data_IF_350500121460
#
_entry.id   IF_350500121460
#
_cell.length_a   1.000
_cell.length_b   1.000
_cell.length_c   1.000
_cell.angle_alpha   90.00
_cell.angle_beta   90.00
_cell.angle_gamma   90.00
#
_symmetry.space_group_name_H-M   'P 1'
#
loop_
_entity.id
_entity.type
_entity.pdbx_description
1 polymer ?
#
# COMPACT_ATOMS: atom_id res chain seq x y z
N UNK A 1 4.65 -2.35 23.99
CA UNK A 1 3.72 -2.35 22.64
C UNK A 1 4.08 -2.54 21.37
N UNK A 2 4.81 -3.66 20.87
CA UNK A 2 4.98 -3.79 19.37
C UNK A 2 3.86 -2.71 18.59
N UNK A 3 4.86 -1.82 17.47
CA UNK A 3 3.55 -0.52 16.83
C UNK A 3 3.59 -1.11 15.30
N UNK A 4 4.21 -2.75 15.01
CA UNK A 4 4.11 -3.27 14.12
C UNK A 4 4.22 -4.76 13.99
N UNK A 5 3.96 -5.62 12.92
CA UNK A 5 3.54 -6.61 12.82
C UNK A 5 4.68 -7.25 11.26
N UNK A 6 5.30 -8.17 11.75
CA UNK A 6 6.20 -8.83 10.49
C UNK A 6 5.20 -9.21 9.40
N UNK A 7 4.68 -9.05 8.29
CA UNK A 7 3.27 -9.69 7.28
C UNK A 7 4.40 -10.62 6.70
N UNK A 8 5.42 -10.37 5.90
CA UNK A 8 6.48 -11.46 5.16
C UNK A 8 8.01 -10.33 5.14
N UNK A 9 8.87 -11.41 4.32
CA UNK A 9 10.13 -11.20 3.53
C UNK A 9 9.92 -11.04 2.14
N UNK A 10 10.63 -10.07 1.54
CA UNK A 10 10.58 -9.94 -0.17
C UNK A 10 12.32 -9.77 -0.58
N UNK A 11 13.11 -10.15 -1.31
CA UNK A 11 14.01 -9.74 -1.58
C UNK A 11 13.69 -8.99 -3.21
N UNK A 12 14.17 -8.01 -2.97
CA UNK A 12 14.03 -7.07 -4.14
C UNK A 12 14.15 -6.87 -5.37
N UNK A 13 13.43 -7.43 -6.60
CA UNK A 13 13.93 -8.24 -7.80
C UNK A 13 14.91 -7.15 -8.36
N UNK A 14 15.38 -7.23 -9.75
CA UNK A 14 16.42 -6.94 -10.51
C UNK A 14 15.81 -5.38 -11.10
N UNK A 15 14.85 -5.20 -11.50
CA UNK A 15 13.89 -3.84 -11.81
C UNK A 15 13.04 -3.47 -10.46
N UNK A 16 13.56 -3.45 -9.19
CA UNK A 16 13.04 -2.53 -7.70
C UNK A 16 11.96 -3.02 -7.47
N UNK A 17 11.32 -3.95 -8.05
CA UNK A 17 9.87 -4.71 -7.41
C UNK A 17 10.13 -5.23 -6.48
N UNK A 18 9.48 -4.84 -5.49
CA UNK A 18 8.55 -5.40 -4.28
C UNK A 18 7.67 -6.10 -4.04
N UNK A 19 7.07 -7.65 -3.70
CA UNK A 19 5.79 -8.36 -3.73
C UNK A 19 5.26 -7.38 -2.35
N UNK A 20 3.62 -7.04 -2.60
CA UNK A 20 3.05 -6.71 -1.00
C UNK A 20 2.48 -7.85 -0.62
N UNK A 21 2.95 -8.30 0.40
CA UNK A 21 1.66 -9.50 1.00
C UNK A 21 0.25 -9.58 1.12
N UNK A 22 -0.54 -10.77 0.67
CA UNK A 22 -1.55 -10.64 0.37
C UNK A 22 -2.61 -10.30 1.83
N UNK A 23 -1.90 -10.23 2.55
CA UNK A 23 -2.87 -9.77 3.55
C UNK A 23 -3.24 -8.09 4.25
N UNK A 24 -2.00 -6.97 3.69
CA UNK A 24 -2.45 -5.97 3.03
C UNK A 24 -3.57 -5.73 2.69
N UNK A 25 -3.82 -6.44 2.07
CA UNK A 25 -5.75 -6.15 1.58
C UNK A 25 -6.73 -6.24 2.24
N UNK A 26 -7.12 -6.86 3.42
CA UNK A 26 -7.94 -7.00 4.56
C UNK A 26 -7.46 -6.00 5.85
N UNK A 27 -6.21 -5.82 6.30
CA UNK A 27 -5.57 -5.23 7.03
C UNK A 27 -5.77 -3.42 6.92
N UNK A 28 -5.32 -3.50 5.93
CA UNK A 28 -5.37 -1.83 5.06
C UNK A 28 -6.50 -1.58 3.88
N UNK A 29 -7.39 -2.42 3.72
CA UNK A 29 -8.62 -2.12 3.33
C UNK A 29 -8.35 -1.62 1.68
N UNK A 30 -7.51 -2.34 0.95
CA UNK A 30 -7.18 -1.60 -0.03
C UNK A 30 -7.11 -2.67 -1.21
N UNK A 31 -7.55 -2.04 -2.27
CA UNK A 31 -8.06 -2.89 -3.51
C UNK A 31 -6.62 -3.03 -4.47
N UNK A 32 -6.93 -4.44 -5.37
CA UNK A 32 -5.40 -4.05 -6.38
C UNK A 32 -5.71 -3.46 -7.40
N UNK A 33 -4.71 -2.78 -8.25
CA UNK A 33 -5.14 -2.12 -9.51
C UNK A 33 -5.59 -0.76 -9.15
N UNK A 34 -6.38 -0.11 -7.96
CA UNK A 34 -6.79 0.78 -7.37
C UNK A 34 -6.13 1.45 -6.50
N UNK A 35 -6.19 1.08 -5.69
CA UNK A 35 -5.68 1.99 -4.12
C UNK A 35 -4.09 2.23 -4.43
N UNK A 36 -3.69 3.30 -4.62
CA UNK A 36 -2.23 4.28 -4.60
C UNK A 36 -1.69 4.41 -3.28
N UNK A 37 -0.06 3.98 -3.79
CA UNK A 37 0.35 4.53 -2.04
C UNK A 37 1.39 5.56 -2.94
N UNK A 38 1.56 6.80 -1.67
CA UNK A 38 2.54 7.44 -1.93
C UNK A 38 3.65 6.39 -0.73
N UNK A 39 5.51 6.55 -2.06
CA UNK A 39 6.04 6.21 -1.07
C UNK A 39 7.26 7.28 -0.20
N UNK A 40 7.36 7.55 0.76
CA UNK A 40 8.48 8.23 1.33
C UNK A 40 9.58 7.21 2.03
N UNK A 41 10.66 8.27 2.22
CA UNK A 41 11.71 6.95 2.94
C UNK A 41 11.79 7.96 4.46
N UNK A 42 12.38 7.24 5.57
CA UNK A 42 12.96 7.81 6.37
C UNK A 42 14.07 7.41 6.90
N UNK A 43 14.87 8.58 6.63
CA UNK A 43 16.49 8.31 6.64
C UNK A 43 16.86 8.32 8.28
N UNK A 44 15.73 8.36 9.02
CA UNK A 44 16.65 7.79 10.34
C UNK A 44 16.50 6.71 10.40
N UNK A 45 16.15 6.07 10.45
CA UNK A 45 15.73 4.49 10.51
C UNK A 45 16.16 3.67 9.27
N UNK A 46 15.98 4.51 8.10
CA UNK A 46 16.62 3.41 6.79
C UNK A 46 15.20 3.08 6.64
N UNK A 47 14.24 3.31 6.57
CA UNK A 47 13.04 2.58 5.86
C UNK A 47 12.29 3.06 4.80
N UNK A 48 11.59 2.42 4.48
CA UNK A 48 10.75 2.69 3.09
C UNK A 48 9.41 2.40 3.80
N UNK A 49 8.26 4.12 3.73
CA UNK A 49 7.14 4.09 4.16
C UNK A 49 6.07 4.00 3.41
N UNK A 50 5.19 2.93 2.98
CA UNK A 50 4.32 2.93 2.27
C UNK A 50 2.48 3.90 2.58
N UNK A 51 2.52 4.83 2.03
CA UNK A 51 1.24 5.50 2.41
C UNK A 51 0.23 5.41 1.64
N UNK A 52 -1.44 4.88 2.50
CA UNK A 52 -2.79 5.04 0.92
C UNK A 52 -2.62 6.58 0.79
N UNK A 53 -2.32 6.93 -0.76
CA UNK A 53 -2.57 8.10 -1.37
C UNK A 53 -4.20 8.78 -0.84
N UNK A 54 -4.41 9.42 -0.55
CA UNK A 54 -5.73 9.93 -0.37
C UNK A 54 -5.76 10.44 -1.92
N UNK A 55 -7.59 10.02 -2.00
CA UNK A 55 -7.41 10.60 -3.21
C UNK A 55 -8.25 11.08 -3.46
N UNK A 56 -7.68 12.54 -4.02
CA UNK A 56 -8.44 13.60 -5.03
C UNK A 56 -9.89 12.85 -5.49
N UNK A 57 -10.82 13.31 -5.03
CA UNK A 57 -12.07 12.89 -5.12
C UNK A 57 -12.26 13.12 -6.94
N UNK A 58 -12.49 11.68 -7.38
CA UNK A 58 -11.93 11.20 -8.83
C UNK A 58 -12.32 9.95 -9.29
N UNK A 59 -12.96 9.24 -8.30
CA UNK A 59 -13.69 8.06 -8.82
C UNK A 59 -14.75 7.59 -8.84
N UNK A 60 -15.27 7.95 -10.51
CA UNK A 60 -16.88 8.06 -10.34
C UNK A 60 -17.14 6.68 -10.10
N UNK A 61 -17.99 6.39 -8.95
CA UNK A 61 -18.57 5.07 -8.97
C UNK A 61 -20.37 5.28 -9.42
N UNK A 62 -20.60 5.13 -11.12
CA UNK A 62 -21.42 4.59 -11.87
C UNK A 62 -22.31 3.79 -11.28
N UNK A 63 -23.65 4.00 -11.03
CA UNK A 63 -24.45 3.06 -11.31
C UNK A 63 -25.20 2.63 -9.52
N UNK A 64 -26.26 3.78 -9.52
CA UNK A 64 -27.66 3.40 -8.81
C UNK A 64 -28.74 3.27 -10.47
N UNK A 65 -28.69 2.94 -10.43
CA UNK A 65 -30.09 2.93 -11.94
C UNK A 65 -31.43 1.15 -10.71
N UNK A 66 -32.45 1.91 -10.85
CA UNK A 66 -33.18 0.99 -10.29
C UNK A 66 -33.94 1.28 -8.84
#
# INVERSE_FOLDING_TARGET
MEKEILLDTYVLQQDMRIRLPKQILKNLNVIKGETMFNIYINTESGEIILRIAESGKGGKSNGQKS
#
